data_IF_670166737017
#
_entry.id   IF_670166737017
#
_cell.length_a   1.000
_cell.length_b   1.000
_cell.length_c   1.000
_cell.angle_alpha   90.00
_cell.angle_beta   90.00
_cell.angle_gamma   90.00
#
_symmetry.space_group_name_H-M   'P 1'
#
loop_
_entity.id
_entity.type
_entity.pdbx_description
1 polymer ?
#
# COMPACT_ATOMS: atom_id res chain seq x y z
N UNK A 1 0.78 -52.06 -24.61
CA UNK A 1 1.06 -51.56 -25.89
C UNK A 1 -0.70 -51.47 -25.73
N UNK A 2 -1.54 -50.51 -25.75
CA UNK A 2 -2.94 -49.95 -25.73
C UNK A 2 -2.99 -50.07 -27.47
N UNK A 3 -3.77 -51.26 -28.06
CA UNK A 3 -3.81 -51.05 -29.08
C UNK A 3 -5.50 -50.53 -29.26
N UNK A 4 -5.93 -49.43 -29.76
CA UNK A 4 -7.45 -48.90 -30.04
C UNK A 4 -8.47 -50.22 -30.81
N UNK A 5 -9.09 -50.64 -30.14
CA UNK A 5 -10.01 -52.11 -30.92
C UNK A 5 -10.77 -51.31 -31.85
N UNK A 6 -11.08 -50.53 -32.16
CA UNK A 6 -11.95 -49.12 -33.13
C UNK A 6 -10.81 -48.78 -34.64
N UNK A 7 -10.87 -49.47 -35.92
CA UNK A 7 -9.78 -49.15 -36.48
C UNK A 7 -10.53 -47.52 -37.35
N UNK A 8 -11.64 -47.25 -36.61
CA UNK A 8 -12.13 -46.06 -37.79
C UNK A 8 -12.04 -44.73 -36.69
N UNK A 9 -11.19 -44.58 -35.52
CA UNK A 9 -10.79 -44.10 -34.15
C UNK A 9 -9.75 -43.38 -34.47
N UNK A 10 -9.24 -44.11 -35.40
CA UNK A 10 -7.60 -43.83 -36.17
C UNK A 10 -7.73 -42.61 -36.50
N UNK A 11 -7.70 -40.61 -35.91
CA UNK A 11 -7.89 -40.24 -36.41
C UNK A 11 -6.51 -40.39 -37.77
N UNK A 12 -7.14 -40.13 -38.59
CA UNK A 12 -5.63 -40.16 -40.00
C UNK A 12 -5.18 -38.87 -40.11
N UNK A 13 -3.74 -38.94 -39.68
CA UNK A 13 -2.64 -38.32 -39.65
C UNK A 13 -2.65 -37.46 -41.14
N UNK A 14 -3.00 -35.93 -40.58
CA UNK A 14 -2.89 -34.78 -42.02
C UNK A 14 -4.48 -34.45 -42.98
N UNK A 15 -5.19 -35.26 -41.33
CA UNK A 15 -7.04 -35.01 -41.70
C UNK A 15 -7.66 -33.50 -40.98
N UNK A 16 -8.46 -32.59 -41.95
CA UNK A 16 -9.09 -31.97 -41.09
C UNK A 16 -9.30 -31.66 -39.24
N UNK A 17 -9.84 -32.78 -39.10
CA UNK A 17 -9.81 -33.39 -37.88
C UNK A 17 -8.36 -33.00 -36.74
N UNK A 18 -7.72 -33.16 -37.03
CA UNK A 18 -6.51 -33.35 -36.45
C UNK A 18 -6.07 -31.31 -36.54
N UNK A 19 -6.11 -31.05 -37.31
CA UNK A 19 -5.78 -29.11 -37.97
C UNK A 19 -6.84 -28.67 -36.86
N UNK A 20 -7.94 -29.44 -36.69
CA UNK A 20 -9.17 -28.79 -35.68
C UNK A 20 -9.07 -29.11 -34.46
N UNK A 21 -8.26 -30.04 -33.83
CA UNK A 21 -7.96 -30.96 -32.65
C UNK A 21 -6.70 -30.03 -31.88
N UNK A 22 -5.84 -29.75 -32.96
CA UNK A 22 -4.89 -28.87 -32.71
C UNK A 22 -4.86 -27.30 -32.66
N UNK A 23 -5.59 -26.88 -33.15
CA UNK A 23 -6.53 -25.56 -32.99
C UNK A 23 -6.99 -25.54 -31.79
N UNK A 24 -8.04 -26.36 -31.14
CA UNK A 24 -8.37 -26.00 -30.14
C UNK A 24 -7.51 -26.37 -28.79
N UNK A 25 -6.41 -27.04 -28.82
CA UNK A 25 -5.15 -27.04 -28.00
C UNK A 25 -4.01 -25.98 -27.93
N UNK A 26 -3.94 -25.41 -28.81
CA UNK A 26 -3.30 -24.04 -28.91
C UNK A 26 -4.52 -23.13 -28.33
N UNK A 27 -5.65 -22.67 -28.42
CA UNK A 27 -6.33 -22.03 -27.91
C UNK A 27 -6.34 -22.35 -26.88
N UNK A 28 -6.86 -23.44 -26.21
CA UNK A 28 -6.58 -23.50 -24.47
C UNK A 28 -4.98 -23.71 -23.74
N UNK A 29 -3.90 -23.72 -24.48
CA UNK A 29 -2.55 -23.40 -23.88
C UNK A 29 -2.80 -21.94 -23.91
N UNK A 30 -3.10 -21.25 -24.96
CA UNK A 30 -3.12 -19.35 -25.27
C UNK A 30 -3.51 -19.41 -24.30
N UNK A 31 -5.59 -19.47 -23.85
CA UNK A 31 -5.89 -18.90 -22.58
C UNK A 31 -5.04 -19.27 -21.43
N UNK A 32 -4.39 -20.67 -20.93
CA UNK A 32 -4.20 -21.52 -20.14
C UNK A 32 -3.19 -20.17 -19.59
N UNK A 33 -2.28 -19.94 -20.75
CA UNK A 33 -1.08 -18.59 -20.86
C UNK A 33 -1.49 -17.47 -20.12
N UNK A 34 -2.55 -17.22 -21.10
CA UNK A 34 -3.09 -15.83 -20.83
C UNK A 34 -3.75 -15.55 -19.21
N UNK A 35 -4.27 -16.70 -18.76
CA UNK A 35 -4.88 -16.37 -17.34
C UNK A 35 -3.43 -16.92 -16.06
N UNK A 36 -2.49 -17.51 -16.38
CA UNK A 36 -1.76 -17.65 -15.96
C UNK A 36 -0.03 -16.80 -15.56
N UNK A 37 -0.12 -16.11 -16.73
CA UNK A 37 1.25 -15.23 -17.46
C UNK A 37 0.81 -13.51 -16.70
N UNK A 38 -0.93 -12.93 -17.37
CA UNK A 38 -0.95 -11.99 -16.91
C UNK A 38 -1.99 -11.20 -15.78
N UNK A 39 -2.36 -12.31 -14.86
CA UNK A 39 -3.37 -11.95 -13.56
C UNK A 39 -4.26 -10.65 -14.45
N UNK A 40 -4.12 -10.13 -15.60
CA UNK A 40 -5.29 -9.09 -15.64
C UNK A 40 -6.84 -9.03 -15.96
N UNK A 41 -6.87 -10.31 -16.37
CA UNK A 41 -8.73 -10.71 -15.79
C UNK A 41 -8.97 -10.79 -14.47
N UNK A 42 -8.23 -11.45 -13.50
CA UNK A 42 -8.27 -11.49 -11.85
C UNK A 42 -8.38 -10.12 -11.54
N UNK A 43 -7.33 -9.12 -11.85
CA UNK A 43 -7.04 -7.67 -11.60
C UNK A 43 -8.76 -6.97 -11.75
N UNK A 44 -8.98 -7.15 -12.97
CA UNK A 44 -10.17 -6.59 -13.28
C UNK A 44 -11.55 -6.89 -12.44
N UNK A 45 -11.70 -8.43 -12.41
CA UNK A 45 -12.58 -9.16 -11.50
C UNK A 45 -12.34 -8.33 -10.32
N UNK A 46 -11.42 -8.58 -9.62
CA UNK A 46 -11.42 -7.93 -8.52
C UNK A 46 -11.74 -6.32 -8.25
N UNK A 47 -11.13 -5.66 -9.12
CA UNK A 47 -11.25 -4.13 -9.30
C UNK A 47 -12.85 -4.45 -9.65
N UNK A 48 -13.43 -4.83 -10.30
CA UNK A 48 -15.23 -4.70 -10.62
C UNK A 48 -16.00 -5.42 -8.92
N UNK A 49 -15.90 -5.78 -8.22
CA UNK A 49 -16.08 -6.57 -7.17
C UNK A 49 -16.02 -5.61 -5.65
N UNK A 50 -14.80 -4.75 -6.08
CA UNK A 50 -14.08 -3.90 -5.49
C UNK A 50 -13.38 -4.93 -3.84
N UNK A 51 -12.73 -5.87 -4.10
CA UNK A 51 -12.31 -6.94 -3.31
C UNK A 51 -10.65 -6.42 -3.28
N UNK A 52 -10.43 -5.83 -1.54
CA UNK A 52 -9.45 -5.36 -0.81
C UNK A 52 -8.08 -5.48 -1.48
N UNK A 53 -7.84 -6.44 -1.82
CA UNK A 53 -6.43 -7.24 -3.21
C UNK A 53 -6.38 -6.65 -4.23
N UNK A 54 -7.34 -6.20 -5.21
CA UNK A 54 -7.41 -5.60 -6.17
C UNK A 54 -7.31 -4.33 -6.10
N UNK A 55 -7.68 -3.53 -5.22
CA UNK A 55 -7.74 -2.13 -4.81
C UNK A 55 -6.36 -1.74 -4.50
N UNK A 56 -5.37 -2.70 -3.59
CA UNK A 56 -4.19 -2.23 -3.22
C UNK A 56 -3.01 -2.70 -4.51
N UNK A 57 -3.45 -3.32 -5.00
CA UNK A 57 -2.80 -3.73 -6.52
C UNK A 57 -2.49 -2.65 -7.16
N UNK A 58 -3.92 -1.99 -7.63
CA UNK A 58 -4.19 -0.69 -8.07
C UNK A 58 -3.40 0.61 -7.59
N UNK A 59 -3.55 0.66 -6.14
CA UNK A 59 -2.66 1.83 -5.24
C UNK A 59 -1.58 1.68 -5.82
N UNK A 60 -0.90 0.06 -5.76
CA UNK A 60 0.77 0.29 -6.01
C UNK A 60 1.38 1.17 -7.28
N UNK A 61 0.71 0.71 -8.52
CA UNK A 61 1.22 0.68 -9.46
C UNK A 61 0.76 2.58 -9.81
N UNK A 62 -0.37 3.20 -9.22
CA UNK A 62 -0.75 4.73 -9.73
C UNK A 62 0.00 5.55 -8.43
N UNK A 63 -0.16 5.28 -7.41
CA UNK A 63 0.28 6.26 -6.10
C UNK A 63 1.35 7.05 -6.52
N UNK A 64 1.97 6.88 -7.57
CA UNK A 64 3.45 7.45 -7.94
C UNK A 64 2.87 9.12 -8.80
N UNK A 65 1.97 8.40 -9.60
CA UNK A 65 1.27 9.34 -10.69
C UNK A 65 -0.11 10.08 -10.35
N UNK A 66 -0.85 9.68 -9.18
CA UNK A 66 -2.20 9.87 -9.00
C UNK A 66 -2.39 10.00 -7.81
N UNK A 67 -2.99 11.48 -7.08
CA UNK A 67 -3.75 11.38 -5.64
C UNK A 67 -5.18 10.40 -6.19
N UNK A 68 -4.82 9.59 -5.11
CA UNK A 68 -5.72 8.22 -5.04
C UNK A 68 -6.88 8.63 -3.42
N UNK A 69 -7.89 8.02 -3.99
CA UNK A 69 -8.86 8.79 -2.90
C UNK A 69 -9.62 7.16 -2.82
N UNK A 70 -9.90 5.85 -1.78
CA UNK A 70 -10.17 4.90 -1.38
C UNK A 70 -11.37 5.09 -0.48
N UNK A 71 -13.14 4.64 -1.56
CA UNK A 71 -13.91 4.58 -0.39
C UNK A 71 -13.97 2.95 -0.03
N UNK A 72 -14.78 2.68 1.17
CA UNK A 72 -14.03 1.98 2.44
C UNK A 72 -15.39 1.82 2.61
N UNK A 73 -16.07 0.26 2.79
CA UNK A 73 -16.62 -0.51 3.34
C UNK A 73 -16.09 -1.47 4.21
N UNK A 74 -16.25 -1.54 5.30
CA UNK A 74 -15.68 -2.41 6.54
C UNK A 74 -16.25 -1.94 8.04
N UNK A 75 -15.56 -2.40 8.69
CA UNK A 75 -15.70 -1.98 10.24
C UNK A 75 -14.57 -1.50 11.08
N UNK A 76 -14.63 -0.84 12.31
CA UNK A 76 -13.27 -0.66 12.93
C UNK A 76 -12.91 -1.88 13.65
N UNK A 77 -11.57 -2.44 13.56
CA UNK A 77 -10.86 -3.36 14.30
C UNK A 77 -11.35 -3.41 16.17
N UNK A 78 -11.75 -2.39 16.53
CA UNK A 78 -12.21 -2.47 17.70
C UNK A 78 -12.84 -2.04 18.33
N UNK A 79 -14.30 -1.47 17.82
CA UNK A 79 -15.56 -1.00 18.25
C UNK A 79 -16.20 -2.09 17.43
N UNK A 80 -15.65 -2.73 16.34
CA UNK A 80 -16.70 -3.20 15.53
C UNK A 80 -17.55 -2.88 14.49
N UNK A 81 -17.74 -1.22 14.53
CA UNK A 81 -18.69 -0.62 14.67
C UNK A 81 -18.68 -0.30 12.47
N UNK A 82 -19.40 -0.34 11.84
CA UNK A 82 -20.08 -0.55 10.46
C UNK A 82 -18.97 0.81 10.16
N UNK A 83 -18.06 0.97 8.80
CA UNK A 83 -17.88 1.76 8.51
C UNK A 83 -17.79 2.45 6.60
N UNK A 84 -18.66 3.28 6.32
CA UNK A 84 -19.17 3.46 4.91
C UNK A 84 -18.08 5.07 4.85
N UNK A 85 -16.79 5.15 4.74
CA UNK A 85 -16.37 6.61 4.34
C UNK A 85 -15.03 6.30 3.11
N UNK A 86 -14.66 8.02 3.25
CA UNK A 86 -14.02 7.87 1.98
C UNK A 86 -12.24 8.08 2.45
N UNK A 87 -11.00 7.78 2.35
CA UNK A 87 -10.19 8.47 2.86
C UNK A 87 -8.57 8.61 1.59
N UNK A 88 -8.32 9.38 1.89
CA UNK A 88 -6.85 9.83 1.32
C UNK A 88 -5.73 9.02 1.67
N UNK A 89 -5.14 8.11 0.25
CA UNK A 89 -4.42 7.55 0.37
C UNK A 89 -2.94 7.93 0.67
N UNK A 90 -2.24 7.51 1.17
CA UNK A 90 -0.42 8.20 1.93
C UNK A 90 0.71 7.09 0.91
N UNK A 91 0.11 5.68 1.32
CA UNK A 91 1.29 5.29 0.57
C UNK A 91 0.40 3.61 0.75
N UNK A 92 0.88 2.42 -0.19
CA UNK A 92 1.07 0.82 0.39
C UNK A 92 1.72 1.04 1.53
N UNK A 93 1.14 0.45 2.54
CA UNK A 93 2.22 -0.37 3.46
C UNK A 93 2.65 -1.61 3.87
N UNK A 94 1.96 -2.67 3.22
CA UNK A 94 2.35 -3.72 3.03
C UNK A 94 1.32 -4.35 1.76
N UNK A 95 1.81 -5.34 1.59
CA UNK A 95 0.93 -6.42 0.09
C UNK A 95 -0.96 -6.38 0.81
N UNK A 96 -1.20 -6.56 1.80
CA UNK A 96 -2.39 -6.26 2.32
C UNK A 96 -3.37 -5.17 2.34
N UNK A 97 -2.25 -3.86 2.94
CA UNK A 97 -3.11 -2.90 4.00
C UNK A 97 -2.16 -1.70 3.11
N UNK A 98 -3.34 -0.61 3.52
CA UNK A 98 -2.77 0.64 2.98
C UNK A 98 -2.31 1.79 4.06
N UNK A 99 -2.04 2.46 3.57
CA UNK A 99 -1.38 3.65 5.04
C UNK A 99 -2.64 4.71 4.30
N UNK A 100 -3.97 5.25 5.28
CA UNK A 100 -4.66 5.89 4.51
C UNK A 100 -4.86 7.22 5.70
N UNK A 101 -5.37 8.13 5.51
CA UNK A 101 -5.54 9.47 6.13
C UNK A 101 -7.44 9.76 5.79
N UNK A 102 -8.14 10.78 7.40
CA UNK A 102 -9.26 10.78 7.30
C UNK A 102 -9.16 12.26 6.64
N UNK A 103 -10.29 13.12 6.74
CA UNK A 103 -10.18 14.60 6.43
C UNK A 103 -9.51 15.13 7.79
N UNK A 104 -9.50 14.84 8.63
CA UNK A 104 -9.06 15.46 10.47
C UNK A 104 -7.64 15.03 10.18
N UNK A 105 -7.21 14.37 9.31
CA UNK A 105 -5.80 14.25 9.32
C UNK A 105 -5.05 13.05 10.31
N UNK A 106 -5.80 11.98 10.69
CA UNK A 106 -5.59 11.37 11.59
C UNK A 106 -5.44 9.79 10.53
N UNK A 107 -4.10 9.08 10.59
CA UNK A 107 -3.86 8.28 9.71
C UNK A 107 -4.32 6.82 10.63
N UNK A 108 -5.13 5.89 10.04
CA UNK A 108 -5.08 4.62 9.58
C UNK A 108 -4.52 3.35 8.71
N UNK A 109 -3.71 2.38 9.55
CA UNK A 109 -3.77 1.04 8.26
C UNK A 109 -5.23 1.05 8.12
N UNK A 110 -5.57 0.60 6.74
CA UNK A 110 -6.86 0.01 6.59
C UNK A 110 -6.24 -1.31 5.67
N UNK A 111 -7.01 -2.00 5.45
CA UNK A 111 -6.46 -3.56 4.94
C UNK A 111 -7.67 -5.02 5.62
N UNK A 112 -6.82 -5.47 5.45
CA UNK A 112 -7.35 -7.14 6.03
C UNK A 112 -6.64 -7.45 6.84
N UNK A 113 -5.05 -7.13 7.69
CA UNK A 113 -4.83 -7.49 8.30
C UNK A 113 -4.85 -7.25 9.79
N UNK A 114 -4.28 -8.02 10.94
CA UNK A 114 -5.16 -7.62 12.34
C UNK A 114 -4.41 -6.97 13.17
N UNK A 115 -3.47 -6.05 12.46
CA UNK A 115 -2.77 -4.62 13.14
C UNK A 115 -3.81 -3.75 11.86
N UNK A 116 -4.71 -3.90 10.97
CA UNK A 116 -5.52 -2.73 10.57
C UNK A 116 -6.47 -2.16 11.84
N UNK A 117 -6.57 -1.07 11.88
CA UNK A 117 -7.51 -0.26 12.84
C UNK A 117 -8.89 -0.38 11.83
N UNK A 118 -8.62 -0.24 10.27
CA UNK A 118 -10.00 -0.48 9.50
C UNK A 118 -9.58 -1.84 8.57
N UNK A 119 -10.50 -2.28 8.97
CA UNK A 119 -10.97 -4.21 8.80
C UNK A 119 -11.66 -3.88 7.30
N UNK A 120 -11.36 -3.69 6.10
CA UNK A 120 -11.85 -3.23 4.89
C UNK A 120 -12.80 -4.68 4.10
N UNK A 121 -14.39 -4.87 4.30
CA UNK A 121 -14.71 -5.70 3.38
C UNK A 121 -14.49 -5.73 1.66
N UNK A 122 -14.86 -3.84 1.19
CA UNK A 122 -14.67 -3.71 -0.02
C UNK A 122 -14.14 -1.99 0.12
N UNK A 123 -13.16 -2.54 -0.62
CA UNK A 123 -12.65 -1.12 -1.28
C UNK A 123 -12.59 -0.62 -3.00
N UNK A 124 -13.14 0.43 -2.94
CA UNK A 124 -12.75 1.12 -4.40
C UNK A 124 -11.98 2.20 -4.59
N UNK A 125 -11.04 2.41 -5.67
CA UNK A 125 -9.77 3.38 -5.26
C UNK A 125 -10.17 4.35 -6.59
N UNK A 126 -10.60 5.77 -6.42
CA UNK A 126 -10.40 6.79 -6.97
C UNK A 126 -9.32 8.08 -7.08
N UNK A 127 -8.81 7.75 -8.64
CA UNK A 127 -7.88 8.75 -9.53
C UNK A 127 -8.77 10.19 -8.96
N UNK A 128 -8.34 11.06 -8.21
CA UNK A 128 -8.43 12.84 -8.14
C UNK A 128 -7.77 13.66 -9.09
N UNK A 129 -6.87 13.13 -8.89
CA UNK A 129 -5.72 14.17 -9.38
C UNK A 129 -4.61 14.33 -9.55
N UNK A 130 -3.60 14.28 -11.08
CA UNK A 130 -2.54 13.93 -11.61
C UNK A 130 -1.40 14.47 -10.77
N UNK A 131 -0.22 13.95 -10.09
CA UNK A 131 0.51 14.27 -8.91
C UNK A 131 1.94 14.00 -9.64
N UNK A 132 2.61 15.26 -8.94
CA UNK A 132 4.40 14.21 -9.27
C UNK A 132 4.68 14.23 -8.00
N UNK A 133 5.31 13.39 -7.63
CA UNK A 133 6.73 13.13 -6.42
C UNK A 133 7.69 13.44 -6.58
N UNK A 134 8.08 14.21 -5.79
CA UNK A 134 9.36 14.30 -5.05
C UNK A 134 10.26 13.52 -3.98
N UNK A 135 11.53 13.10 -4.28
CA UNK A 135 11.80 12.44 -2.67
C UNK A 135 13.26 13.30 -3.05
N UNK A 136 13.38 13.55 -1.35
CA UNK A 136 14.47 14.32 -0.66
C UNK A 136 14.94 13.39 -0.07
N UNK A 137 16.50 13.21 0.72
CA UNK A 137 16.90 12.56 1.56
C UNK A 137 17.91 13.49 2.44
N UNK A 138 17.08 13.52 3.79
CA UNK A 138 17.64 14.29 4.39
C UNK A 138 18.31 13.67 5.45
N UNK A 139 19.66 13.83 5.34
CA UNK A 139 20.55 13.37 6.75
C UNK A 139 20.54 14.89 7.88
N UNK A 140 20.50 14.43 9.24
CA UNK A 140 20.67 14.91 10.55
C UNK A 140 22.01 14.20 11.37
N UNK A 141 22.78 15.06 11.42
CA UNK A 141 23.60 15.28 12.71
C UNK A 141 23.69 16.02 13.29
N UNK A 142 23.53 15.47 14.48
CA UNK A 142 23.40 16.07 15.86
C UNK A 142 22.25 17.35 16.06
N UNK A 143 21.19 17.69 15.06
CA UNK A 143 20.30 18.62 14.72
C UNK A 143 19.25 18.64 14.98
N UNK A 144 18.25 19.87 15.33
CA UNK A 144 16.69 19.86 15.91
C UNK A 144 16.43 19.62 14.48
N UNK A 145 15.10 19.61 14.81
CA UNK A 145 13.85 19.11 13.45
C UNK A 145 13.26 20.52 12.83
N UNK A 146 13.84 22.03 13.29
CA UNK A 146 12.82 22.74 12.50
C UNK A 146 13.42 23.13 11.54
N UNK A 147 14.09 22.60 10.56
CA UNK A 147 14.75 22.50 9.23
C UNK A 147 13.39 22.06 8.26
N UNK A 148 12.80 21.05 9.18
CA UNK A 148 12.07 20.25 8.66
C UNK A 148 9.99 21.58 8.00
N UNK A 149 10.21 22.52 9.06
CA UNK A 149 9.11 23.49 9.18
C UNK A 149 8.77 24.04 7.75
N UNK A 150 9.75 24.37 6.96
CA UNK A 150 9.96 24.61 5.55
C UNK A 150 8.95 23.36 5.03
N UNK A 151 8.90 22.45 4.88
CA UNK A 151 8.43 21.26 4.30
C UNK A 151 6.64 21.25 4.69
N UNK A 152 6.13 22.29 3.91
CA UNK A 152 4.38 22.11 3.53
C UNK A 152 3.99 21.31 2.90
N UNK A 153 2.71 20.99 3.07
CA UNK A 153 1.78 20.44 1.84
C UNK A 153 1.80 18.66 2.25
N UNK A 154 1.95 18.00 1.44
CA UNK A 154 1.65 16.96 1.38
C UNK A 154 3.15 16.08 1.35
N UNK A 155 3.76 16.18 2.21
CA UNK A 155 5.00 15.65 2.79
C UNK A 155 4.41 15.01 3.96
N UNK A 156 5.57 13.31 3.36
CA UNK A 156 5.57 12.36 4.15
C UNK A 156 6.95 11.76 4.64
N UNK A 157 7.64 11.94 6.07
CA UNK A 157 8.78 11.52 6.31
C UNK A 157 8.60 9.67 6.75
N UNK A 158 9.83 9.18 5.86
CA UNK A 158 9.68 7.63 6.40
C UNK A 158 11.25 7.65 6.34
N UNK A 159 11.70 6.96 7.82
CA UNK A 159 13.10 6.83 8.37
C UNK A 159 13.21 6.63 9.90
N UNK A 160 14.69 7.14 10.43
CA UNK A 160 15.00 6.17 11.72
C UNK A 160 16.03 7.13 12.29
N UNK A 161 15.69 7.84 12.74
CA UNK A 161 16.41 8.25 14.35
C UNK A 161 17.03 8.50 15.46
N UNK A 162 17.95 8.45 15.91
CA UNK A 162 18.43 8.03 17.13
C UNK A 162 18.65 9.60 17.71
N UNK A 163 18.27 9.55 19.28
CA UNK A 163 17.76 10.61 20.02
C UNK A 163 18.91 10.08 21.24
N UNK A 164 19.53 11.39 21.40
CA UNK A 164 21.31 11.39 22.11
C UNK A 164 20.75 11.62 23.99
N UNK A 165 19.67 12.11 23.79
CA UNK A 165 19.07 12.12 25.13
C UNK A 165 17.53 12.10 25.35
N UNK A 166 17.84 10.63 25.24
CA UNK A 166 15.77 10.30 24.73
C UNK A 166 15.50 9.96 26.28
N UNK A 167 15.87 10.45 27.37
CA UNK A 167 15.56 10.00 28.74
C UNK A 167 14.38 10.45 28.99
N UNK A 168 12.92 9.85 29.17
CA UNK A 168 11.93 9.93 29.72
C UNK A 168 10.93 10.69 28.57
N UNK A 169 11.66 10.80 27.32
CA UNK A 169 10.71 10.50 25.92
C UNK A 169 9.47 9.66 26.33
N UNK A 170 9.01 10.13 25.94
CA UNK A 170 7.31 8.69 25.75
C UNK A 170 6.52 9.13 24.78
N UNK A 171 6.30 8.20 24.08
CA UNK A 171 4.87 8.71 22.79
C UNK A 171 4.09 8.10 23.46
N UNK A 172 2.89 8.47 23.23
CA UNK A 172 1.30 7.96 23.38
C UNK A 172 1.33 7.03 22.44
N UNK A 173 1.11 5.53 22.84
CA UNK A 173 0.54 4.59 21.52
C UNK A 173 -1.15 4.31 21.60
N UNK A 174 -1.57 4.03 20.50
CA UNK A 174 -3.05 4.50 20.36
C UNK A 174 -3.43 3.06 19.77
N UNK A 175 -4.52 2.60 20.02
CA UNK A 175 -5.05 1.23 19.37
C UNK A 175 -5.97 1.54 18.37
N UNK A 176 -6.79 2.78 18.12
CA UNK A 176 -7.53 3.09 17.34
C UNK A 176 -6.95 4.43 15.99
N UNK A 177 -5.99 4.22 15.97
CA UNK A 177 -4.76 4.93 14.97
C UNK A 177 -3.81 4.38 14.80
N UNK A 178 -3.29 5.04 13.70
CA UNK A 178 -2.00 4.41 13.12
C UNK A 178 -0.96 5.77 13.93
N UNK A 179 0.21 5.04 14.97
CA UNK A 179 0.97 5.72 15.36
C UNK A 179 2.32 5.84 14.62
N UNK A 180 2.56 6.88 13.24
CA UNK A 180 3.19 7.14 12.29
C UNK A 180 4.96 7.67 13.11
N UNK A 181 4.84 7.75 14.36
CA UNK A 181 6.19 7.58 15.14
C UNK A 181 6.09 6.69 15.78
N UNK A 182 6.93 5.64 16.32
CA UNK A 182 7.27 4.86 16.71
C UNK A 182 8.66 5.08 17.68
N UNK A 183 8.89 4.96 19.42
CA UNK A 183 9.78 4.78 19.89
C UNK A 183 10.43 3.61 20.55
N UNK A 184 11.47 3.48 20.48
CA UNK A 184 12.39 2.68 21.06
C UNK A 184 13.09 2.94 22.26
N UNK A 185 12.35 2.72 23.48
CA UNK A 185 13.15 3.80 24.93
C UNK A 185 14.75 3.33 25.26
N UNK A 186 15.21 3.98 25.42
CA UNK A 186 16.81 3.83 25.96
C UNK A 186 17.72 4.71 26.52
N UNK A 187 18.94 4.86 26.49
CA UNK A 187 20.11 5.65 27.46
C UNK A 187 19.97 6.52 25.85
N UNK A 188 20.26 5.59 24.52
CA UNK A 188 19.65 6.37 22.98
C UNK A 188 18.27 5.70 22.68
N UNK A 189 17.65 6.80 22.86
CA UNK A 189 16.40 6.59 22.11
C UNK A 189 16.19 6.15 20.31
N UNK A 190 15.35 5.42 19.74
CA UNK A 190 15.49 5.10 18.78
C UNK A 190 14.14 5.44 18.32
N UNK A 191 13.74 6.80 17.33
CA UNK A 191 12.39 6.98 16.72
C UNK A 191 12.55 6.22 15.35
N UNK A 192 11.57 5.65 15.16
CA UNK A 192 11.02 4.96 13.45
C UNK A 192 9.48 5.86 13.15
N UNK A 193 10.01 6.94 11.69
CA UNK A 193 9.12 7.20 11.24
C UNK A 193 8.46 6.84 9.93
N UNK A 194 7.07 6.54 9.99
CA UNK A 194 6.31 5.56 8.83
C UNK A 194 5.53 6.76 7.97
N UNK A 195 5.39 7.27 7.23
CA UNK A 195 4.83 8.47 6.64
C UNK A 195 4.55 9.37 7.48
N UNK A 196 5.51 9.89 8.59
CA UNK A 196 5.02 11.15 9.54
C UNK A 196 4.60 12.21 8.45
N UNK A 197 3.96 13.79 9.06
CA UNK A 197 4.26 14.70 8.88
C UNK A 197 5.53 15.23 9.14
N UNK A 198 5.87 16.40 8.61
CA UNK A 198 6.45 17.51 9.45
C UNK A 198 6.14 17.71 10.56
N UNK A 199 5.31 18.64 10.53
CA UNK A 199 4.49 19.22 11.87
C UNK A 199 4.69 18.49 12.92
N UNK A 200 4.29 16.87 12.60
CA UNK A 200 3.94 16.06 13.79
C UNK A 200 5.57 15.41 14.60
N UNK A 201 6.40 15.61 13.30
CA UNK A 201 7.82 15.00 13.87
C UNK A 201 8.02 16.30 14.59
N UNK A 202 8.05 17.35 14.15
CA UNK A 202 8.33 18.86 15.00
C UNK A 202 8.06 18.78 16.29
N UNK A 203 6.46 18.40 16.30
CA UNK A 203 5.27 18.80 17.66
C UNK A 203 6.45 17.34 18.55
N UNK A 204 6.50 16.27 17.91
CA UNK A 204 6.89 15.36 19.18
C UNK A 204 8.54 15.02 19.47
N UNK A 205 9.25 15.44 18.07
CA UNK A 205 10.62 15.37 18.41
C UNK A 205 11.81 16.61 18.38
N UNK A 206 11.03 17.85 18.34
CA UNK A 206 11.44 18.92 17.92
C UNK A 206 12.65 19.65 19.24
N UNK A 207 12.21 19.24 20.17
CA UNK A 207 13.01 19.50 21.06
C UNK A 207 14.14 19.16 21.31
N UNK A 208 14.83 17.84 21.04
CA UNK A 208 15.58 17.17 20.95
C UNK A 208 16.86 16.74 19.71
N UNK A 209 17.97 16.60 19.94
CA UNK A 209 19.25 16.73 19.03
C UNK A 209 18.91 14.72 18.51
N UNK A 210 18.86 15.05 16.93
CA UNK A 210 18.59 13.86 16.45
C UNK A 210 19.53 13.96 15.00
N UNK A 211 19.99 12.23 15.17
CA UNK A 211 20.70 11.72 14.26
C UNK A 211 20.65 10.75 13.62
N UNK A 212 20.38 10.81 12.22
CA UNK A 212 19.94 9.93 11.40
C UNK A 212 19.25 10.11 10.20
N UNK A 213 18.57 9.15 9.62
CA UNK A 213 18.57 9.31 7.98
C UNK A 213 17.04 9.42 7.87
N UNK A 214 16.34 10.86 7.07
CA UNK A 214 15.19 10.60 6.90
C UNK A 214 14.79 10.71 5.07
N UNK A 215 14.08 10.04 4.72
CA UNK A 215 13.16 10.79 3.21
C UNK A 215 12.17 11.13 3.52
N UNK A 216 12.14 12.23 2.90
CA UNK A 216 11.16 13.37 2.29
C UNK A 216 10.23 12.72 1.30
N UNK A 217 9.04 12.20 1.00
CA UNK A 217 8.44 11.98 0.17
C UNK A 217 7.46 13.23 -0.26
N UNK A 218 7.98 14.14 -1.12
CA UNK A 218 6.93 15.30 -1.48
C UNK A 218 5.85 15.12 -2.64
N UNK A 219 4.55 15.37 -2.31
CA UNK A 219 3.70 15.13 -3.20
C UNK A 219 3.13 16.47 -3.63
N UNK A 220 3.34 17.10 -5.20
CA UNK A 220 2.58 17.83 -5.67
C UNK A 220 1.48 17.77 -6.31
N UNK A 221 0.31 18.14 -6.49
CA UNK A 221 -0.97 18.25 -7.16
C UNK A 221 -0.81 18.81 -8.21
N UNK A 222 -1.14 18.66 -9.72
CA UNK A 222 -0.98 19.40 -10.50
C UNK A 222 -2.42 19.95 -10.96
#
# INVERSE_FOLDING_TARGET
MIIPRNPRLRLATGSNAEWFLLFILVVVSVLSISINSGGGLIRGFNQALGLPSGAIETVNEDASRYLLRVRVQGRNAITEQPIDATYEVIEPLTVSDLLVKDEGGTVYRLGSSQESQIIASRLRVERVAPVQVKIENIFLEDEYLDRLANLTGRVYLTGTLTIADGSGLSLPSHADRFDTITLQPGNVAYARLTAASPQYAIDKLGEYSVSGHLIARIINVQ
#
